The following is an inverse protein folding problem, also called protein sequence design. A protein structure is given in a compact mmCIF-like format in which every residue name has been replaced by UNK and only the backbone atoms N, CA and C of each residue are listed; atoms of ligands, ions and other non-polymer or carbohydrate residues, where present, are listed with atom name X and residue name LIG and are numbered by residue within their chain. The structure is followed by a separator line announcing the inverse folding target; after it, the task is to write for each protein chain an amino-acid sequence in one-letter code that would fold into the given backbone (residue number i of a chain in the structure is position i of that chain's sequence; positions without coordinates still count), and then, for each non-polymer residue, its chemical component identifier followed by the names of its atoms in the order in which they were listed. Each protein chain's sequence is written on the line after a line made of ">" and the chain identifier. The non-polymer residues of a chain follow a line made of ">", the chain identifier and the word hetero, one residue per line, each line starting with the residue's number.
data_IF_233874471805
#
_entry.id   IF_233874471805
#
_cell.length_a   1.000
_cell.length_b   1.000
_cell.length_c   1.000
_cell.angle_alpha   90.00
_cell.angle_beta   90.00
_cell.angle_gamma   90.00
#
_symmetry.space_group_name_H-M   'P 1'
#
loop_
_entity.id
_entity.type
_entity.pdbx_description
1 polymer ?
#
# COMPACT_ATOMS: atom_id res chain seq x y z
N UNK A 1 -19.29 -9.09 16.37
CA UNK A 1 -18.26 -8.20 15.94
C UNK A 1 -17.92 -7.31 16.42
N UNK A 2 -17.50 -6.99 17.91
CA UNK A 2 -17.60 -5.11 17.67
C UNK A 2 -16.51 -4.71 16.88
N UNK A 3 -16.63 -3.30 16.34
CA UNK A 3 -15.83 -2.51 15.78
C UNK A 3 -14.22 -2.42 16.42
N UNK A 4 -13.35 -2.76 15.91
CA UNK A 4 -12.17 -2.62 16.60
C UNK A 4 -12.19 -1.01 16.62
N UNK A 5 -11.41 -0.59 17.78
CA UNK A 5 -11.69 0.86 18.06
C UNK A 5 -9.88 0.78 17.73
N UNK A 6 -9.77 1.50 15.98
CA UNK A 6 -8.45 2.01 16.27
C UNK A 6 -8.13 3.05 16.72
N UNK A 7 -7.17 3.04 17.54
CA UNK A 7 -6.30 4.36 18.06
C UNK A 7 -5.60 4.47 16.97
N UNK A 8 -5.94 6.03 16.28
CA UNK A 8 -5.40 6.29 14.97
C UNK A 8 -3.99 7.36 15.81
N UNK A 9 -2.60 6.83 15.64
CA UNK A 9 -2.03 7.68 15.99
C UNK A 9 -2.13 8.28 15.06
N UNK A 10 -2.36 8.94 14.51
CA UNK A 10 -2.23 10.06 13.35
C UNK A 10 -2.93 11.24 13.54
N UNK A 11 -2.96 12.31 13.86
CA UNK A 11 -3.62 13.44 13.23
C UNK A 11 -4.50 13.71 11.69
N UNK A 12 -5.87 13.83 12.00
CA UNK A 12 -6.93 13.82 11.09
C UNK A 12 -7.51 15.22 10.68
N UNK A 13 -7.25 15.53 9.78
CA UNK A 13 -7.57 16.88 9.23
C UNK A 13 -8.86 16.72 8.14
N UNK A 14 -9.95 17.37 8.18
CA UNK A 14 -10.71 17.51 6.97
C UNK A 14 -10.71 18.23 6.34
N UNK A 15 -10.16 18.26 4.93
CA UNK A 15 -9.80 19.56 4.13
C UNK A 15 -11.04 19.87 3.31
N UNK A 16 -11.63 21.05 3.03
CA UNK A 16 -13.08 21.43 2.66
C UNK A 16 -13.11 21.57 0.70
N UNK A 17 -11.61 22.05 0.82
CA UNK A 17 -11.30 22.14 -0.81
C UNK A 17 -10.16 22.59 -1.31
N UNK A 18 -10.07 22.65 -2.71
CA UNK A 18 -8.71 22.27 -2.89
C UNK A 18 -7.31 23.32 -2.64
N UNK A 19 -7.63 24.47 -2.28
CA UNK A 19 -6.74 25.60 -1.73
C UNK A 19 -6.47 25.64 -0.28
N UNK A 20 -7.43 24.64 0.71
CA UNK A 20 -7.25 24.39 1.86
C UNK A 20 -6.41 23.48 1.48
N UNK A 21 -6.18 22.73 1.62
CA UNK A 21 -5.68 21.43 0.26
C UNK A 21 -4.28 21.57 0.34
N UNK A 22 -3.93 23.06 -0.53
CA UNK A 22 -2.79 23.55 -1.77
C UNK A 22 -2.13 23.67 0.14
N UNK A 23 -2.71 24.47 0.96
CA UNK A 23 -1.89 25.65 1.80
C UNK A 23 -1.77 24.12 3.18
N UNK A 24 -2.51 23.21 3.20
CA UNK A 24 -2.06 22.36 4.38
C UNK A 24 -1.14 21.68 3.75
N UNK A 25 -0.70 21.26 2.47
CA UNK A 25 0.53 20.36 2.20
C UNK A 25 1.52 21.44 2.36
N UNK A 26 1.57 22.56 1.35
CA UNK A 26 2.74 23.52 1.14
C UNK A 26 3.93 23.16 2.03
N UNK A 27 3.48 23.00 3.25
CA UNK A 27 5.27 22.88 3.75
C UNK A 27 5.88 21.93 3.94
N UNK A 28 5.24 20.80 3.19
CA UNK A 28 5.81 19.22 2.91
C UNK A 28 5.92 18.68 1.39
N UNK A 29 6.20 19.82 0.56
CA UNK A 29 6.37 20.01 -0.92
C UNK A 29 7.82 20.30 -0.88
N UNK A 30 8.55 19.81 0.02
CA UNK A 30 10.08 20.08 -0.01
C UNK A 30 11.01 19.34 -0.43
N UNK A 31 9.84 18.42 -1.25
CA UNK A 31 11.09 17.07 -1.41
C UNK A 31 11.03 15.94 -0.87
N UNK A 32 11.40 16.12 0.40
CA UNK A 32 11.31 14.83 1.13
C UNK A 32 10.10 14.62 1.72
N UNK A 33 9.04 14.68 1.24
CA UNK A 33 7.64 13.97 1.77
C UNK A 33 7.07 12.88 0.71
N UNK A 34 7.18 11.94 1.28
CA UNK A 34 5.99 11.20 0.24
C UNK A 34 4.77 11.15 0.71
N UNK A 35 3.90 10.95 -0.55
CA UNK A 35 2.39 11.21 -0.29
C UNK A 35 1.68 9.84 -0.41
N UNK A 36 0.76 9.26 0.57
CA UNK A 36 0.09 8.50 -0.12
C UNK A 36 -1.25 8.05 0.82
N UNK A 37 -2.27 7.79 -0.09
CA UNK A 37 -3.61 7.80 0.08
C UNK A 37 -4.29 6.48 0.35
N UNK A 38 -5.70 6.40 0.18
CA UNK A 38 -6.63 5.47 -0.13
C UNK A 38 -8.16 6.42 -0.06
N UNK A 39 -8.89 6.01 -0.81
CA UNK A 39 -10.13 6.59 -1.90
C UNK A 39 -10.99 6.92 -0.46
N UNK A 40 -11.32 5.82 0.74
CA UNK A 40 -11.87 6.27 1.90
C UNK A 40 -11.15 6.36 3.10
N UNK A 41 -12.07 7.47 4.06
CA UNK A 41 -11.66 7.67 5.68
C UNK A 41 -11.92 6.10 6.58
N UNK A 42 -12.22 5.68 6.32
CA UNK A 42 -13.01 4.21 6.70
C UNK A 42 -11.53 3.26 6.40
N UNK A 43 -10.94 3.19 5.03
CA UNK A 43 -9.79 2.59 5.07
C UNK A 43 -8.82 2.53 5.96
N UNK A 44 -7.94 1.44 6.30
CA UNK A 44 -6.66 1.65 6.99
C UNK A 44 -5.59 2.55 5.95
N UNK A 45 -4.53 2.94 6.48
CA UNK A 45 -3.16 2.64 5.87
C UNK A 45 -2.18 2.10 5.81
N UNK A 46 -2.84 0.96 5.68
CA UNK A 46 -2.30 -0.15 5.75
C UNK A 46 -1.83 -1.31 4.42
N UNK A 47 -1.23 -1.54 3.90
CA UNK A 47 -0.96 -2.06 2.98
C UNK A 47 -1.29 -3.77 3.16
N UNK A 48 -1.75 -4.02 2.09
CA UNK A 48 -2.41 -5.96 2.12
C UNK A 48 -1.53 -6.16 2.96
N UNK A 49 -0.66 -6.48 3.00
CA UNK A 49 0.85 -7.22 3.55
C UNK A 49 0.64 -7.09 5.20
N UNK A 50 0.57 -5.70 5.39
CA UNK A 50 0.58 -5.64 6.87
C UNK A 50 -1.17 -5.86 7.32
N UNK A 51 -2.04 -6.16 6.83
CA UNK A 51 -3.42 -6.55 7.52
C UNK A 51 -3.54 -7.86 8.09
N UNK A 52 -3.28 -7.94 9.29
CA UNK A 52 -3.07 -8.79 10.10
C UNK A 52 -4.39 -9.98 9.73
N UNK A 53 -4.09 -10.93 9.32
CA UNK A 53 -4.92 -12.14 9.44
C UNK A 53 -4.33 -13.23 10.23
N UNK A 54 -5.43 -14.32 10.70
CA UNK A 54 -4.99 -14.72 11.73
C UNK A 54 -3.92 -15.99 11.47
N UNK A 55 -2.49 -16.25 12.24
CA UNK A 55 -1.72 -16.98 11.56
C UNK A 55 -0.52 -16.06 10.85
N UNK A 56 -0.56 -14.71 10.59
CA UNK A 56 0.27 -14.22 9.50
C UNK A 56 0.80 -12.81 10.01
N UNK A 57 2.32 -12.74 10.09
CA UNK A 57 2.42 -11.35 10.77
C UNK A 57 3.51 -10.97 9.44
N UNK A 58 3.46 -9.74 9.36
CA UNK A 58 4.35 -9.13 8.19
C UNK A 58 5.36 -9.66 8.66
N UNK A 59 7.18 -10.37 7.66
CA UNK A 59 7.81 -10.39 7.17
C UNK A 59 8.58 -9.73 5.92
N UNK A 60 9.34 -8.90 5.79
CA UNK A 60 9.96 -8.76 4.42
C UNK A 60 10.50 -10.05 3.93
N UNK A 61 11.15 -11.32 4.83
CA UNK A 61 11.59 -12.36 3.76
C UNK A 61 9.94 -12.93 3.55
N UNK A 62 9.29 -13.34 3.95
CA UNK A 62 7.74 -13.87 3.40
C UNK A 62 7.17 -13.20 2.46
N UNK A 63 7.27 -11.48 2.48
CA UNK A 63 6.63 -10.96 1.20
C UNK A 63 7.48 -11.22 -0.08
N UNK A 64 8.59 -11.00 0.07
CA UNK A 64 10.08 -11.51 -0.92
C UNK A 64 10.28 -12.97 -1.30
N UNK A 65 9.83 -14.08 -0.01
CA UNK A 65 9.60 -15.34 -1.13
C UNK A 65 7.86 -15.46 -1.77
N UNK A 66 7.01 -14.45 -1.91
CA UNK A 66 5.81 -14.37 -1.89
C UNK A 66 6.24 -14.07 -3.49
N UNK A 67 6.91 -12.71 -3.51
CA UNK A 67 6.66 -12.29 -5.39
C UNK A 67 7.71 -12.64 -5.66
N UNK A 68 8.60 -13.76 -4.85
CA UNK A 68 9.73 -14.74 -6.22
C UNK A 68 8.71 -15.81 -6.33
N UNK A 69 8.04 -16.11 -6.43
CA UNK A 69 6.74 -17.09 -6.38
C UNK A 69 5.84 -17.11 -7.16
N UNK A 70 5.36 -15.58 -7.01
CA UNK A 70 4.50 -15.63 -8.25
C UNK A 70 5.40 -14.93 -9.35
N UNK A 71 6.65 -14.18 -9.52
CA UNK A 71 7.65 -13.81 -10.56
C UNK A 71 7.88 -15.22 -11.56
N UNK A 72 7.93 -16.58 -10.42
CA UNK A 72 8.10 -17.66 -11.29
C UNK A 72 7.09 -18.31 -12.29
N UNK A 73 5.93 -18.09 -11.57
CA UNK A 73 4.60 -18.57 -11.45
C UNK A 73 4.07 -17.85 -12.89
N UNK A 74 4.05 -16.96 -12.73
CA UNK A 74 3.19 -15.58 -13.65
C UNK A 74 4.09 -15.07 -15.21
N UNK A 75 5.37 -15.93 -15.51
CA UNK A 75 6.17 -15.52 -16.63
C UNK A 75 5.26 -16.24 -17.86
N UNK A 76 4.98 -17.50 -17.35
CA UNK A 76 4.69 -18.09 -19.34
C UNK A 76 3.03 -17.46 -19.58
N UNK A 77 2.70 -16.39 -18.22
CA UNK A 77 1.14 -15.82 -18.47
C UNK A 77 1.30 -14.23 -19.38
N UNK A 78 2.88 -13.93 -18.95
CA UNK A 78 2.92 -12.08 -19.48
C UNK A 78 3.61 -12.65 -20.86
N UNK A 79 2.71 -11.63 -21.71
CA UNK A 79 3.40 -10.96 -22.89
C UNK A 79 4.77 -9.97 -22.73
N UNK A 80 5.22 -9.33 -21.80
CA UNK A 80 5.63 -8.32 -21.52
C UNK A 80 6.24 -8.72 -20.54
N UNK A 81 8.03 -9.06 -20.30
CA UNK A 81 8.29 -9.16 -18.78
C UNK A 81 8.92 -7.77 -17.99
N UNK A 82 8.42 -7.68 -16.86
CA UNK A 82 8.72 -6.77 -16.05
C UNK A 82 9.87 -6.58 -16.04
N UNK A 83 10.59 -5.70 -15.75
CA UNK A 83 12.01 -5.46 -15.76
C UNK A 83 12.75 -4.27 -14.73
N UNK A 84 11.60 -3.96 -13.50
CA UNK A 84 11.68 -3.56 -12.60
C UNK A 84 11.15 -3.96 -11.27
N UNK A 85 11.62 -4.09 -10.11
CA UNK A 85 10.88 -4.31 -8.68
C UNK A 85 9.46 -4.12 -8.60
N UNK A 86 9.54 -2.97 -8.84
CA UNK A 86 8.32 -1.87 -8.60
C UNK A 86 6.90 -2.41 -9.91
N UNK A 87 7.19 -3.02 -11.39
CA UNK A 87 6.42 -3.33 -11.95
C UNK A 87 6.04 -4.67 -11.25
N UNK A 88 7.13 -5.23 -11.28
CA UNK A 88 6.31 -6.86 -10.76
C UNK A 88 5.87 -6.65 -9.50
N UNK A 89 5.73 -6.11 -8.28
CA UNK A 89 5.38 -5.35 -7.22
C UNK A 89 3.56 -5.13 -7.63
N UNK A 90 3.93 -4.11 -8.52
CA UNK A 90 2.21 -3.41 -8.74
C UNK A 90 1.67 -4.67 -9.80
N UNK A 91 2.23 -5.46 -10.38
CA UNK A 91 1.28 -6.50 -11.14
C UNK A 91 1.20 -8.09 -10.02
N UNK A 92 2.03 -7.79 -9.45
CA UNK A 92 1.32 -8.68 -8.49
C UNK A 92 0.44 -8.48 -7.46
N UNK A 93 0.85 -7.35 -6.98
CA UNK A 93 -0.75 -6.43 -6.60
C UNK A 93 -1.99 -6.42 -7.05
N UNK A 94 -1.88 -6.59 -8.30
CA UNK A 94 -3.28 -6.32 -9.60
C UNK A 94 -3.55 -7.61 -9.02
N UNK A 95 -2.77 -8.97 -9.25
CA UNK A 95 -3.27 -10.57 -9.35
C UNK A 95 -3.60 -10.46 -7.75
N UNK A 96 -3.59 -9.77 -6.64
CA UNK A 96 -4.13 -9.98 -5.63
C UNK A 96 -2.99 -10.66 -4.37
N UNK A 97 -1.81 -10.60 -4.80
CA UNK A 97 -0.50 -11.06 -3.98
C UNK A 97 -0.63 -9.49 -2.94
N UNK A 98 -0.96 -10.39 -1.53
CA UNK A 98 -0.38 -8.86 -0.74
C UNK A 98 1.21 -8.54 -0.56
N UNK A 99 1.19 -7.18 -1.13
CA UNK A 99 2.71 -6.57 -1.19
C UNK A 99 2.50 -5.00 0.14
N UNK A 100 3.91 -4.78 -0.45
CA UNK A 100 4.10 -3.51 0.69
C UNK A 100 2.96 -2.26 0.26
N UNK A 101 2.53 -2.48 -1.34
CA UNK A 101 2.16 -1.06 -1.84
C UNK A 101 0.60 -1.03 -1.12
N UNK A 102 0.16 0.02 -0.95
CA UNK A 102 -0.91 0.60 -0.58
C UNK A 102 -2.01 0.25 -1.50
N UNK A 103 -3.40 -0.38 -1.51
CA UNK A 103 -4.45 -1.08 -1.83
C UNK A 103 -5.40 0.17 -1.97
#
# INVERSE_FOLDING_TARGET
>A
MPALQIDVPWRRERVANWIAFQTTIAPYLDGEWLFRGVPSVRHTLVPSVGRRREGCSYSIGLEEALLDQFKREALPFLDHRPTTEWEWLALAQHHGVPTRLLD
#
